data_IF_963571710404
#
_entry.id   IF_963571710404
#
_cell.length_a   1.000
_cell.length_b   1.000
_cell.length_c   1.000
_cell.angle_alpha   90.00
_cell.angle_beta   90.00
_cell.angle_gamma   90.00
#
_symmetry.space_group_name_H-M   'P 1'
#
loop_
_entity.id
_entity.type
_entity.pdbx_description
1 polymer ?
#
# COMPACT_ATOMS: atom_id res chain seq x y z
N UNK A 1 4.04 -21.61 9.39
CA UNK A 1 4.49 -20.55 10.40
C UNK A 1 2.80 -19.82 10.41
N UNK A 2 3.07 -18.76 11.29
CA UNK A 2 2.08 -18.43 11.89
C UNK A 2 1.40 -17.08 11.09
N UNK A 3 0.80 -17.42 10.20
CA UNK A 3 -0.40 -16.47 9.42
C UNK A 3 -0.33 -15.03 10.26
N UNK A 4 0.29 -13.92 10.12
CA UNK A 4 0.06 -13.02 10.81
C UNK A 4 -1.04 -11.89 10.55
N UNK A 5 -1.54 -12.78 11.21
CA UNK A 5 -3.00 -11.64 11.12
C UNK A 5 -2.90 -10.50 10.63
N UNK A 6 -3.17 -9.85 9.76
CA UNK A 6 -3.28 -7.95 9.31
C UNK A 6 -4.20 -7.47 9.59
N UNK A 7 -4.40 -6.73 11.07
CA UNK A 7 -5.57 -6.44 10.85
C UNK A 7 -5.62 -4.80 11.07
N UNK A 8 -6.75 -4.08 10.42
CA UNK A 8 -6.85 -3.00 9.73
C UNK A 8 -8.43 -2.50 10.60
N UNK A 9 -8.35 -1.55 11.83
CA UNK A 9 -9.38 -0.91 12.71
C UNK A 9 -10.12 0.29 11.69
N UNK A 10 -11.21 0.43 11.68
CA UNK A 10 -11.70 1.88 10.46
C UNK A 10 -12.91 1.77 11.43
N UNK A 11 -13.21 3.20 11.81
CA UNK A 11 -14.16 4.01 12.01
C UNK A 11 -15.48 3.19 11.02
N UNK A 12 -16.87 3.21 11.35
CA UNK A 12 -17.86 2.48 11.30
C UNK A 12 -18.31 3.39 9.93
N UNK A 13 -18.01 5.00 9.97
CA UNK A 13 -18.52 5.71 8.70
C UNK A 13 -17.25 5.76 7.68
N UNK A 14 -16.57 4.89 7.82
CA UNK A 14 -16.32 4.64 6.17
C UNK A 14 -16.42 3.14 5.76
N UNK A 15 -17.39 2.58 6.41
CA UNK A 15 -17.81 0.92 5.54
C UNK A 15 -18.03 1.28 4.53
N UNK A 16 -18.76 2.14 3.48
CA UNK A 16 -19.15 2.45 2.19
C UNK A 16 -17.76 2.52 1.52
N UNK A 17 -16.86 2.94 2.03
CA UNK A 17 -15.61 3.93 1.60
C UNK A 17 -14.60 2.81 1.00
N UNK A 18 -14.38 1.97 2.10
CA UNK A 18 -13.34 1.03 2.25
C UNK A 18 -13.13 -0.03 1.34
N UNK A 19 -14.27 -0.66 1.10
CA UNK A 19 -14.43 -1.55 -0.13
C UNK A 19 -14.16 -1.41 -1.76
N UNK A 20 -14.54 0.24 -2.00
CA UNK A 20 -13.90 1.21 -2.69
C UNK A 20 -12.36 1.20 -2.84
N UNK A 21 -11.72 1.65 -1.72
CA UNK A 21 -10.32 2.23 -1.06
C UNK A 21 -9.46 0.41 -1.88
N UNK A 22 -9.95 -0.81 -1.22
CA UNK A 22 -9.15 -1.75 -1.71
C UNK A 22 -9.01 -1.95 -2.79
N UNK A 23 -10.07 -1.80 -3.63
CA UNK A 23 -10.37 -2.04 -5.24
C UNK A 23 -9.31 -1.14 -5.41
N UNK A 24 -9.14 0.29 -5.84
CA UNK A 24 -8.34 1.09 -6.26
C UNK A 24 -6.89 0.51 -5.88
N UNK A 25 -6.77 0.24 -4.72
CA UNK A 25 -5.43 -0.10 -4.25
C UNK A 25 -4.93 -1.24 -5.10
N UNK A 26 -6.01 -2.35 -5.64
CA UNK A 26 -5.55 -3.58 -6.36
C UNK A 26 -5.16 -2.97 -7.24
N UNK A 27 -5.75 -2.02 -8.13
CA UNK A 27 -5.12 -1.43 -9.36
C UNK A 27 -4.24 -0.80 -9.77
N UNK A 28 -3.71 0.03 -8.57
CA UNK A 28 -2.43 0.59 -8.34
C UNK A 28 -1.01 -0.24 -7.76
N UNK A 29 -1.63 -1.16 -7.42
CA UNK A 29 -0.37 -2.37 -7.18
C UNK A 29 -0.49 -3.14 -9.03
N UNK A 30 -1.14 -3.03 -9.55
CA UNK A 30 -0.75 -3.53 -11.50
C UNK A 30 0.07 -2.74 -11.82
N UNK A 31 -0.50 -1.13 -11.68
CA UNK A 31 0.45 -0.37 -12.07
C UNK A 31 2.07 -0.13 -11.75
N UNK A 32 1.95 -0.11 -10.36
CA UNK A 32 3.24 -0.44 -9.63
C UNK A 32 4.01 -1.94 -9.93
N UNK A 33 3.42 -2.88 -10.47
CA UNK A 33 4.25 -3.70 -11.05
C UNK A 33 4.68 -3.45 -12.17
N UNK A 34 3.87 -2.39 -13.10
CA UNK A 34 4.39 -2.79 -14.49
C UNK A 34 5.88 -1.04 -14.49
N UNK A 35 5.50 0.10 -13.86
CA UNK A 35 6.75 0.54 -13.56
C UNK A 35 8.21 0.19 -12.80
N UNK A 36 7.79 -1.03 -12.06
CA UNK A 36 8.99 -1.86 -11.61
C UNK A 36 9.58 -2.41 -12.56
N UNK A 37 8.86 -2.94 -13.59
CA UNK A 37 9.59 -3.91 -14.86
C UNK A 37 9.81 -2.98 -15.91
N UNK A 38 9.49 -1.89 -15.87
CA UNK A 38 10.15 -0.47 -16.93
C UNK A 38 10.90 -0.22 -15.96
N UNK A 39 11.61 -0.42 -14.49
CA UNK A 39 12.24 0.70 -14.47
C UNK A 39 11.76 2.10 -14.28
N UNK A 40 11.19 2.54 -13.91
CA UNK A 40 10.05 3.91 -14.13
C UNK A 40 10.12 4.67 -12.79
N UNK A 41 11.68 5.16 -11.94
CA UNK A 41 11.25 5.50 -10.75
C UNK A 41 10.86 6.81 -10.34
N UNK A 42 10.54 7.30 -11.75
CA UNK A 42 9.53 8.34 -11.33
C UNK A 42 7.82 8.21 -10.69
N UNK A 43 7.34 7.79 -11.43
CA UNK A 43 6.06 6.19 -11.45
C UNK A 43 6.26 5.74 -10.00
N UNK A 44 7.68 5.23 -9.57
CA UNK A 44 7.09 4.32 -8.56
C UNK A 44 7.54 5.68 -7.30
N UNK A 45 7.94 6.34 -7.63
CA UNK A 45 7.71 7.17 -6.43
C UNK A 45 6.55 8.02 -6.30
N UNK A 46 5.55 8.54 -7.55
CA UNK A 46 4.42 8.92 -7.95
C UNK A 46 3.25 7.86 -6.81
N UNK A 47 3.41 6.92 -6.84
CA UNK A 47 2.90 6.08 -6.52
C UNK A 47 2.84 5.62 -5.05
N UNK A 48 4.53 5.49 -4.80
CA UNK A 48 4.55 5.51 -3.44
C UNK A 48 3.79 6.79 -2.71
N UNK A 49 3.86 7.81 -3.28
CA UNK A 49 3.07 8.95 -2.88
C UNK A 49 1.39 8.72 -2.58
N UNK A 50 1.33 8.64 -3.37
CA UNK A 50 -0.36 8.20 -3.45
C UNK A 50 -0.54 7.17 -2.63
N UNK A 51 0.42 5.92 -2.47
CA UNK A 51 -0.47 4.98 -1.23
C UNK A 51 -0.40 5.91 0.25
N UNK A 52 0.94 6.18 0.40
CA UNK A 52 0.52 7.51 1.42
C UNK A 52 -0.52 8.34 1.82
N UNK A 53 -0.65 9.15 1.01
CA UNK A 53 -1.69 9.71 0.62
C UNK A 53 -2.94 8.65 1.16
N UNK A 54 -3.61 8.49 0.47
CA UNK A 54 -5.00 7.90 0.49
C UNK A 54 -5.07 6.52 1.73
N UNK A 55 -4.08 6.17 2.33
CA UNK A 55 -3.95 5.45 4.10
C UNK A 55 -3.74 6.19 5.12
N UNK A 56 -3.33 7.94 4.67
CA UNK A 56 -3.51 8.38 5.49
C UNK A 56 -5.03 8.54 6.70
N UNK A 57 -5.80 8.79 5.25
CA UNK A 57 -7.05 9.51 5.38
C UNK A 57 -7.85 8.47 6.08
N UNK A 58 -7.80 7.05 6.53
CA UNK A 58 -8.04 5.91 6.60
C UNK A 58 -7.69 6.04 8.21
N UNK A 59 -7.93 6.25 9.49
CA UNK A 59 -7.39 6.21 10.75
C UNK A 59 -7.32 5.27 11.14
N UNK A 60 -5.29 5.24 12.17
CA UNK A 60 -5.37 4.53 12.47
C UNK A 60 -4.61 2.80 11.83
N UNK A 61 -6.16 2.64 11.11
CA UNK A 61 -5.90 0.89 10.35
C UNK A 61 -4.84 0.74 9.35
N UNK A 62 -4.52 2.06 8.68
CA UNK A 62 -3.71 1.42 7.55
C UNK A 62 -2.83 2.31 7.86
N UNK A 63 -2.03 2.25 8.85
CA UNK A 63 -0.64 2.82 9.23
C UNK A 63 0.73 1.94 8.44
N UNK A 64 0.22 0.55 8.40
CA UNK A 64 1.58 -0.48 7.83
C UNK A 64 1.84 -0.16 5.92
N UNK A 65 -0.03 0.23 5.56
CA UNK A 65 0.41 0.20 4.15
C UNK A 65 0.87 1.84 3.88
N UNK A 66 0.69 2.72 5.19
CA UNK A 66 1.33 4.05 4.76
C UNK A 66 2.98 4.06 4.92
N UNK A 67 3.52 3.46 5.66
CA UNK A 67 4.63 3.22 5.74
C UNK A 67 5.41 2.28 4.68
N UNK A 68 4.38 1.37 4.10
CA UNK A 68 4.95 0.82 3.02
C UNK A 68 4.95 1.80 1.74
N UNK A 69 4.47 2.87 1.72
CA UNK A 69 4.02 3.24 0.43
C UNK A 69 5.30 4.87 0.51
N UNK A 70 5.67 5.14 1.82
CA UNK A 70 6.41 5.94 2.47
C UNK A 70 7.85 5.27 1.98
N UNK A 71 8.60 4.10 2.13
CA UNK A 71 9.49 3.06 2.21
C UNK A 71 9.31 3.07 0.02
N UNK A 72 8.55 2.72 -0.61
CA UNK A 72 8.73 2.57 -1.90
C UNK A 72 8.57 4.17 -2.28
N UNK A 73 8.15 5.01 -2.21
CA UNK A 73 8.36 6.88 -2.38
C UNK A 73 9.79 6.95 -1.99
N UNK A 74 10.33 6.48 -1.31
CA UNK A 74 11.84 7.27 -0.72
C UNK A 74 12.51 6.54 -1.32
N UNK A 75 12.94 4.84 -1.22
CA UNK A 75 13.62 3.94 -2.24
C UNK A 75 13.70 4.38 -3.54
N UNK A 76 12.19 4.60 -4.16
CA UNK A 76 12.31 5.20 -5.92
C UNK A 76 13.40 6.40 -5.64
N UNK A 77 13.02 7.70 -4.60
CA UNK A 77 13.85 8.90 -4.80
C UNK A 77 15.07 8.82 -4.64
N UNK A 78 15.63 7.96 -4.23
CA UNK A 78 17.35 7.49 -3.98
C UNK A 78 17.56 6.09 -5.01
N UNK A 79 17.04 6.19 -5.96
CA UNK A 79 17.15 5.02 -7.16
C UNK A 79 17.93 3.98 -6.51
N UNK A 80 17.16 3.53 -5.08
CA UNK A 80 17.47 2.24 -4.73
C UNK A 80 17.33 0.92 -5.97
N UNK A 81 17.94 -0.22 -5.79
CA UNK A 81 18.01 -1.41 -6.46
C UNK A 81 16.83 -1.78 -6.71
N UNK A 82 15.89 -1.60 -8.18
CA UNK A 82 14.66 -2.72 -8.15
C UNK A 82 14.15 -3.72 -7.57
N UNK A 83 15.60 -4.48 -6.87
CA UNK A 83 15.17 -5.75 -5.96
C UNK A 83 14.56 -4.53 -4.83
N UNK A 84 15.23 -3.72 -4.30
CA UNK A 84 14.36 -3.72 -3.01
C UNK A 84 13.03 -3.13 -3.10
N UNK A 85 13.01 -2.68 -4.18
CA UNK A 85 11.86 -1.65 -4.57
C UNK A 85 10.58 -2.82 -5.00
N UNK A 86 10.85 -3.88 -5.43
CA UNK A 86 10.19 -4.99 -5.53
C UNK A 86 9.83 -5.78 -4.46
N UNK A 87 10.82 -5.80 -3.30
CA UNK A 87 10.90 -6.79 -2.10
C UNK A 87 9.63 -5.46 -1.61
N UNK A 88 9.57 -4.42 -1.14
CA UNK A 88 8.06 -3.42 -0.57
C UNK A 88 7.15 -3.75 -1.35
N UNK A 89 7.25 -3.68 -2.87
CA UNK A 89 5.90 -4.27 -3.51
C UNK A 89 5.46 -4.94 -3.34
N UNK A 90 5.82 -6.17 -2.94
CA UNK A 90 5.78 -7.27 -2.32
C UNK A 90 4.46 -7.34 -0.92
N UNK A 91 5.40 -6.71 -0.14
CA UNK A 91 4.71 -6.13 1.42
C UNK A 91 3.64 -6.07 0.85
N UNK A 92 3.45 -4.40 0.19
CA UNK A 92 2.39 -4.39 -0.40
C UNK A 92 1.22 -5.19 -0.58
N UNK A 93 1.56 -5.95 -1.47
CA UNK A 93 0.71 -6.64 -2.53
C UNK A 93 0.23 -7.89 -0.79
N UNK A 94 0.99 -8.13 -0.31
CA UNK A 94 0.95 -9.16 0.92
C UNK A 94 -0.60 -8.45 1.55
N UNK A 95 0.46 -7.18 2.21
CA UNK A 95 -1.11 -6.52 3.04
C UNK A 95 -2.08 -6.26 2.44
N UNK A 96 -2.55 -5.85 1.17
CA UNK A 96 -3.45 -6.06 0.79
C UNK A 96 -4.82 -6.94 0.27
N UNK A 97 -3.72 -8.49 0.07
CA UNK A 97 -4.84 -9.13 0.15
C UNK A 97 -5.06 -9.55 1.35
N UNK A 98 -4.34 -9.98 2.41
CA UNK A 98 -4.52 -10.36 3.98
C UNK A 98 -5.04 -9.28 4.71
N UNK A 99 -5.15 -8.54 4.38
CA UNK A 99 -5.96 -6.96 5.88
C UNK A 99 -7.18 -7.84 5.68
N UNK A 100 -7.42 -7.82 7.07
CA UNK A 100 -8.93 -7.68 7.55
C UNK A 100 -9.39 -6.36 7.76
N UNK A 101 -10.44 -6.00 7.74
CA UNK A 101 -10.83 -4.78 8.21
C UNK A 101 -11.95 -5.28 8.95
N UNK A 102 -11.90 -4.53 10.51
CA UNK A 102 -12.63 -4.37 11.48
C UNK A 102 -13.20 -3.25 12.06
N UNK A 103 -14.82 -3.23 11.69
CA UNK A 103 -15.27 -1.46 12.05
C UNK A 103 -15.62 -1.50 13.62
N UNK A 104 -15.11 -0.75 13.57
CA UNK A 104 -15.17 -0.25 15.36
C UNK A 104 -16.45 1.70 15.68
N UNK A 105 -16.72 1.41 16.64
CA UNK A 105 -17.89 2.65 16.72
C UNK A 105 -16.91 3.68 17.56
#
# INVERSE_FOLDING_TARGET
MSEKKIVAYVERDMEEIIPFFIEESKEEIRQLIDALRTGDYEKLREFGHKIKGSSVTCSEGFQEMSDIGLAIESAARQKKSLKEIQALVRAYVDYVSHVEIIYVD
#
